data_IF_850125027811
#
_entry.id   IF_850125027811
#
_cell.length_a   1.000
_cell.length_b   1.000
_cell.length_c   1.000
_cell.angle_alpha   90.00
_cell.angle_beta   90.00
_cell.angle_gamma   90.00
#
_symmetry.space_group_name_H-M   'P 1'
#
loop_
_entity.id
_entity.type
_entity.pdbx_description
1 polymer ?
#
# COMPACT_ATOMS: atom_id res chain seq x y z
N UNK A 1 -24.42 19.03 31.06
CA UNK A 1 -25.57 18.57 29.90
C UNK A 1 -24.22 17.39 29.23
N UNK A 2 -24.74 16.11 29.89
CA UNK A 2 -23.22 15.12 29.55
C UNK A 2 -23.40 14.65 27.96
N UNK A 3 -21.85 14.89 27.84
CA UNK A 3 -21.52 13.74 26.79
C UNK A 3 -21.11 12.45 26.69
N UNK A 4 -22.34 11.86 26.86
CA UNK A 4 -22.08 10.09 27.05
C UNK A 4 -22.66 9.84 25.90
N UNK A 5 -22.60 8.83 25.00
CA UNK A 5 -23.17 7.58 23.84
C UNK A 5 -22.77 8.00 22.58
N UNK A 6 -21.61 7.82 21.76
CA UNK A 6 -21.56 7.58 20.74
C UNK A 6 -20.36 6.48 20.21
N UNK A 7 -20.38 4.87 20.89
CA UNK A 7 -19.90 4.41 19.99
C UNK A 7 -20.82 2.79 20.53
N UNK A 8 -21.38 2.65 19.26
CA UNK A 8 -22.01 0.99 19.44
C UNK A 8 -21.29 0.02 18.20
N UNK A 9 -20.71 -0.97 18.43
CA UNK A 9 -20.39 -1.82 17.73
C UNK A 9 -21.38 -2.07 16.56
N UNK A 10 -20.89 -2.25 15.39
CA UNK A 10 -21.02 -2.88 14.57
C UNK A 10 -20.03 -4.23 13.91
N UNK A 11 -20.99 -5.35 14.51
CA UNK A 11 -20.19 -6.69 14.29
C UNK A 11 -20.65 -6.99 12.88
N UNK A 12 -19.70 -7.84 11.89
CA UNK A 12 -19.56 -8.20 11.01
C UNK A 12 -20.04 -9.63 11.15
N UNK A 13 -20.98 -10.01 10.84
CA UNK A 13 -21.89 -11.14 10.45
C UNK A 13 -21.80 -11.95 8.94
N UNK A 14 -20.66 -12.68 8.62
CA UNK A 14 -20.68 -13.37 7.14
C UNK A 14 -21.66 -13.50 6.57
N UNK A 15 -21.84 -12.97 5.19
CA UNK A 15 -22.81 -12.80 4.21
C UNK A 15 -23.21 -14.40 3.61
N UNK A 16 -24.32 -15.61 4.21
CA UNK A 16 -24.48 -16.65 3.56
C UNK A 16 -25.22 -15.79 2.25
N UNK A 17 -24.66 -16.32 1.40
CA UNK A 17 -25.43 -16.22 -0.35
C UNK A 17 -25.63 -18.17 -0.63
N UNK A 18 -27.48 -17.91 -0.67
CA UNK A 18 -27.86 -19.12 -0.62
C UNK A 18 -28.23 -18.88 -2.22
N UNK A 19 -27.61 -20.01 -2.74
CA UNK A 19 -28.10 -20.55 -4.63
C UNK A 19 -28.65 -21.55 -4.23
N UNK A 20 -29.94 -20.76 -5.02
CA UNK A 20 -31.08 -21.72 -5.20
C UNK A 20 -31.13 -22.68 -6.73
N UNK A 21 -30.42 -23.77 -6.78
CA UNK A 21 -30.40 -24.68 -7.63
C UNK A 21 -31.44 -24.85 -8.72
N UNK A 22 -31.89 -24.51 -9.61
CA UNK A 22 -33.22 -25.06 -10.77
C UNK A 22 -32.59 -26.10 -11.51
N UNK A 23 -32.95 -27.32 -11.23
CA UNK A 23 -32.50 -28.01 -12.15
C UNK A 23 -33.54 -28.39 -13.74
N UNK A 24 -32.96 -28.84 -15.17
CA UNK A 24 -34.00 -29.05 -16.52
C UNK A 24 -33.17 -28.30 -17.82
N UNK A 25 -32.44 -28.57 -18.07
CA UNK A 25 -32.62 -29.84 -19.67
C UNK A 25 -31.89 -29.75 -20.52
N UNK A 26 -31.28 -31.02 -20.87
CA UNK A 26 -30.00 -31.00 -21.85
C UNK A 26 -30.67 -30.58 -23.64
N UNK A 27 -29.34 -30.07 -23.54
CA UNK A 27 -28.93 -30.23 -25.38
C UNK A 27 -28.03 -29.19 -25.37
N UNK A 28 -26.80 -29.72 -26.48
CA UNK A 28 -25.41 -29.32 -26.58
C UNK A 28 -25.09 -28.27 -27.52
N UNK A 29 -24.69 -27.23 -27.43
CA UNK A 29 -23.91 -26.53 -28.64
C UNK A 29 -23.66 -25.18 -28.13
N UNK A 30 -22.58 -24.56 -27.62
CA UNK A 30 -22.19 -22.95 -27.87
C UNK A 30 -20.74 -23.36 -26.75
N UNK A 31 -19.44 -23.05 -27.64
CA UNK A 31 -18.23 -22.95 -26.55
C UNK A 31 -18.80 -21.19 -26.44
N UNK A 32 -19.33 -21.09 -25.51
CA UNK A 32 -19.14 -19.92 -24.73
C UNK A 32 -17.71 -19.57 -23.92
N UNK A 33 -17.14 -18.40 -24.84
CA UNK A 33 -16.29 -18.07 -24.25
C UNK A 33 -16.31 -17.17 -22.98
N UNK A 34 -16.29 -17.56 -21.74
CA UNK A 34 -16.68 -17.05 -20.41
C UNK A 34 -15.68 -15.94 -20.67
N UNK A 35 -15.75 -14.90 -20.78
CA UNK A 35 -14.79 -13.56 -20.75
C UNK A 35 -15.53 -12.99 -19.08
N UNK A 36 -14.60 -13.60 -18.09
CA UNK A 36 -14.76 -13.61 -16.25
C UNK A 36 -14.72 -12.54 -16.08
N UNK A 37 -14.95 -11.55 -14.55
CA UNK A 37 -15.16 -10.55 -14.27
C UNK A 37 -13.89 -9.61 -14.46
N UNK A 38 -12.72 -10.51 -15.07
CA UNK A 38 -11.34 -10.04 -14.85
C UNK A 38 -11.34 -8.50 -15.68
N UNK A 39 -12.10 -8.31 -16.94
CA UNK A 39 -11.96 -7.22 -17.66
C UNK A 39 -12.80 -5.91 -17.01
N UNK A 40 -13.48 -5.49 -16.49
CA UNK A 40 -14.33 -4.96 -15.50
C UNK A 40 -13.80 -4.35 -14.26
N UNK A 41 -12.89 -5.30 -13.61
CA UNK A 41 -12.07 -4.69 -12.74
C UNK A 41 -11.40 -3.95 -13.50
N UNK A 42 -10.41 -4.24 -14.59
CA UNK A 42 -9.02 -3.45 -14.83
C UNK A 42 -10.17 -2.10 -15.36
N UNK A 43 -11.05 -2.47 -16.25
CA UNK A 43 -11.38 -0.76 -16.78
C UNK A 43 -12.35 0.34 -15.91
N UNK A 44 -12.79 0.01 -14.23
CA UNK A 44 -13.63 0.63 -13.82
C UNK A 44 -12.84 -0.24 -12.03
N UNK A 45 -11.41 0.43 -11.57
CA UNK A 45 -11.12 -0.51 -10.17
C UNK A 45 -11.80 0.13 -8.93
N UNK A 46 -12.66 1.33 -9.07
CA UNK A 46 -13.45 2.29 -8.27
C UNK A 46 -14.46 1.45 -7.83
N UNK A 47 -15.19 0.38 -8.54
CA UNK A 47 -16.44 -0.58 -8.29
C UNK A 47 -16.34 -1.26 -7.16
N UNK A 48 -15.34 -1.86 -6.99
CA UNK A 48 -14.46 -3.12 -6.04
C UNK A 48 -14.09 -2.03 -4.36
N UNK A 49 -13.51 -0.96 -4.46
CA UNK A 49 -13.05 -0.58 -3.56
C UNK A 49 -14.54 0.37 -2.81
N UNK A 50 -14.47 0.38 -1.26
CA UNK A 50 -14.84 1.05 -0.48
C UNK A 50 -15.23 2.81 -0.19
N UNK A 51 -16.31 2.89 -0.44
CA UNK A 51 -16.78 4.72 -0.26
C UNK A 51 -16.10 5.33 -2.00
N UNK A 52 -16.07 4.81 -2.46
CA UNK A 52 -15.46 5.21 -4.07
C UNK A 52 -17.00 5.57 -5.13
N UNK A 53 -18.37 5.26 -4.37
CA UNK A 53 -19.62 5.77 -4.98
C UNK A 53 -19.28 6.57 -6.32
N UNK A 54 -18.84 7.68 -5.81
CA UNK A 54 -18.78 9.24 -6.49
C UNK A 54 -17.78 9.27 -7.56
N UNK A 55 -17.10 8.05 -7.92
CA UNK A 55 -16.13 8.44 -8.91
C UNK A 55 -16.60 7.41 -10.10
N UNK A 56 -16.23 8.06 -11.54
CA UNK A 56 -16.99 7.96 -12.22
C UNK A 56 -16.22 7.95 -13.64
N UNK A 57 -14.86 8.45 -13.17
CA UNK A 57 -13.91 8.35 -14.26
C UNK A 57 -12.15 7.85 -13.92
N UNK A 58 -11.41 7.27 -14.53
CA UNK A 58 -10.07 6.51 -14.32
C UNK A 58 -9.26 7.78 -13.88
N UNK A 59 -9.63 9.15 -14.35
CA UNK A 59 -9.01 10.69 -14.34
C UNK A 59 -9.04 11.16 -13.03
N UNK A 60 -10.20 10.56 -12.22
CA UNK A 60 -11.22 11.26 -10.84
C UNK A 60 -10.39 9.81 -10.03
N UNK A 61 -10.40 8.67 -10.65
CA UNK A 61 -10.27 7.56 -9.48
C UNK A 61 -8.35 7.60 -9.30
N UNK A 62 -7.27 7.79 -10.29
CA UNK A 62 -6.17 8.58 -10.51
C UNK A 62 -5.71 9.47 -9.47
N UNK A 63 -6.69 10.52 -9.86
CA UNK A 63 -6.63 12.21 -8.65
C UNK A 63 -6.57 11.56 -7.33
N UNK A 64 -7.44 10.94 -7.28
CA UNK A 64 -7.65 10.10 -5.97
C UNK A 64 -6.63 10.00 -5.44
N UNK A 65 -6.27 8.62 -6.14
CA UNK A 65 -4.69 7.82 -5.55
C UNK A 65 -3.82 8.79 -5.14
N UNK A 66 -3.36 9.77 -6.18
CA UNK A 66 -2.31 10.74 -5.49
C UNK A 66 -2.72 11.46 -4.31
N UNK A 67 -3.83 11.58 -4.28
CA UNK A 67 -3.99 12.38 -2.90
C UNK A 67 -4.33 11.41 -1.60
N UNK A 68 -4.79 10.30 -2.25
CA UNK A 68 -3.91 9.36 -0.87
C UNK A 68 -2.91 8.94 -0.34
N UNK A 69 -2.29 9.11 -1.39
CA UNK A 69 -0.65 8.59 -1.12
C UNK A 69 0.17 9.45 -0.74
N UNK A 70 -0.21 10.78 -0.95
CA UNK A 70 0.09 11.96 -0.42
C UNK A 70 -0.22 12.36 1.07
N UNK A 71 -1.37 12.04 1.18
CA UNK A 71 -2.00 12.36 2.69
C UNK A 71 -1.45 11.14 3.39
N UNK A 72 -1.24 9.59 2.88
CA UNK A 72 -1.03 8.71 3.96
C UNK A 72 0.80 8.96 4.33
N UNK A 73 1.51 9.52 3.20
CA UNK A 73 2.60 9.39 3.38
C UNK A 73 2.77 10.59 4.83
N UNK A 74 2.53 11.63 4.46
CA UNK A 74 2.58 12.88 5.40
C UNK A 74 2.13 12.20 7.00
N UNK A 75 0.88 11.70 7.00
CA UNK A 75 0.56 11.43 8.35
C UNK A 75 1.79 10.20 8.89
N UNK A 76 2.36 9.53 8.05
CA UNK A 76 3.45 8.70 8.39
C UNK A 76 4.57 9.23 9.02
N UNK A 77 4.79 10.23 8.36
CA UNK A 77 5.75 11.30 8.68
C UNK A 77 5.97 12.28 10.10
N UNK A 78 4.29 12.24 10.13
CA UNK A 78 4.16 13.01 11.23
C UNK A 78 4.29 12.03 12.63
N UNK A 79 3.85 10.80 12.18
CA UNK A 79 3.81 9.66 13.62
C UNK A 79 5.37 9.24 13.48
N UNK A 80 6.18 9.06 12.50
CA UNK A 80 7.92 8.70 12.38
C UNK A 80 8.33 10.23 13.37
N UNK A 81 8.11 11.43 12.83
CA UNK A 81 9.05 12.23 13.70
C UNK A 81 8.39 12.38 15.31
N UNK A 82 7.13 12.28 15.52
CA UNK A 82 6.67 11.83 17.12
C UNK A 82 7.99 10.70 18.21
N UNK A 83 7.69 9.63 16.85
CA UNK A 83 8.88 8.80 17.35
C UNK A 83 10.18 9.02 17.25
N UNK A 84 10.82 9.57 16.43
CA UNK A 84 12.22 9.99 16.31
C UNK A 84 12.31 10.65 17.69
N UNK A 85 11.86 11.56 17.67
CA UNK A 85 11.48 12.58 18.73
C UNK A 85 11.76 11.41 20.74
N UNK A 86 11.00 10.84 20.48
CA UNK A 86 10.77 10.22 21.50
C UNK A 86 12.25 9.20 21.44
N UNK A 87 12.34 8.66 20.29
CA UNK A 87 13.78 8.09 20.47
C UNK A 87 15.19 8.63 20.74
N UNK A 88 15.01 9.93 20.60
CA UNK A 88 16.25 10.86 20.95
C UNK A 88 16.33 11.05 22.26
N UNK A 89 14.76 11.33 22.49
CA UNK A 89 15.12 11.97 24.16
C UNK A 89 15.32 10.82 25.00
N UNK A 90 14.99 9.59 25.16
CA UNK A 90 14.55 8.73 25.81
C UNK A 90 15.61 7.23 25.39
N UNK A 91 16.06 7.24 24.70
CA UNK A 91 17.15 6.31 23.98
C UNK A 91 18.55 6.85 23.22
N UNK A 92 19.14 7.91 23.50
CA UNK A 92 19.99 8.36 22.22
C UNK A 92 20.86 7.49 21.96
N UNK A 93 21.32 6.25 23.05
CA UNK A 93 22.40 5.39 22.34
C UNK A 93 21.92 4.81 21.05
N UNK A 94 20.13 4.25 21.39
CA UNK A 94 19.79 3.81 20.20
C UNK A 94 19.39 4.49 18.85
N UNK A 95 19.43 5.64 19.26
CA UNK A 95 19.21 6.75 18.35
C UNK A 95 20.30 7.29 17.43
N UNK A 96 21.59 6.72 17.95
CA UNK A 96 22.52 6.91 17.11
C UNK A 96 23.40 6.07 16.31
N UNK A 97 22.24 4.43 16.94
CA UNK A 97 22.45 3.64 15.09
C UNK A 97 21.89 3.68 14.24
N UNK A 98 22.80 3.51 13.56
CA UNK A 98 22.19 3.70 11.48
C UNK A 98 21.36 2.66 11.28
N UNK A 99 19.71 2.58 11.55
CA UNK A 99 19.11 1.77 10.97
C UNK A 99 18.13 2.35 10.39
N UNK A 100 16.96 1.63 9.83
CA UNK A 100 15.37 2.21 8.88
C UNK A 100 14.59 1.20 9.18
N UNK A 101 13.46 1.63 8.31
CA UNK A 101 12.57 0.27 8.49
C UNK A 101 11.63 0.66 6.65
N UNK A 102 11.04 -0.72 6.77
CA UNK A 102 10.33 -1.39 5.64
C UNK A 102 9.51 -1.75 5.61
N UNK A 103 8.93 -2.99 4.66
CA UNK A 103 7.80 -4.06 5.25
C UNK A 103 8.65 -5.06 4.83
N UNK A 104 8.40 -6.16 5.52
CA UNK A 104 8.62 -7.84 5.09
C UNK A 104 7.44 -8.02 3.83
N UNK A 105 7.91 -9.47 3.94
CA UNK A 105 7.39 -9.83 2.25
C UNK A 105 5.56 -9.95 2.99
N UNK A 106 5.26 -10.29 4.17
CA UNK A 106 4.49 -9.95 4.56
C UNK A 106 3.27 -8.81 5.12
N UNK A 107 3.97 -8.01 4.53
CA UNK A 107 3.45 -6.34 4.95
C UNK A 107 3.32 -5.67 6.29
N UNK A 108 4.52 -6.48 6.83
CA UNK A 108 4.71 -5.98 8.45
C UNK A 108 5.89 -4.89 8.13
N UNK A 109 5.79 -4.33 9.46
CA UNK A 109 7.18 -3.23 9.66
C UNK A 109 8.14 -4.73 10.18
N UNK A 110 9.35 -3.71 9.12
CA UNK A 110 10.42 -4.51 9.71
C UNK A 110 11.86 -3.52 9.29
N UNK A 111 12.60 -3.75 10.82
CA UNK A 111 13.64 -3.14 10.96
C UNK A 111 14.91 -3.53 9.53
N UNK A 112 15.67 -2.49 9.35
CA UNK A 112 16.44 -2.70 8.46
C UNK A 112 18.06 -2.10 9.13
N UNK A 113 18.15 -2.86 9.63
CA UNK A 113 20.19 -2.56 10.19
C UNK A 113 21.34 -3.11 9.07
N UNK A 114 21.77 -2.57 8.31
CA UNK A 114 22.76 -2.99 7.64
C UNK A 114 24.11 -3.09 8.48
N UNK A 115 24.52 -2.67 9.73
CA UNK A 115 25.83 -2.61 10.08
C UNK A 115 25.11 -3.90 10.98
N UNK A 116 24.58 -4.15 11.24
CA UNK A 116 24.13 -5.71 11.98
C UNK A 116 24.09 -5.24 13.84
N UNK A 117 24.00 -3.58 13.82
CA UNK A 117 24.52 -2.82 15.63
C UNK A 117 23.41 -2.74 16.28
N UNK A 118 21.73 -3.68 15.66
CA UNK A 118 20.76 -3.24 17.01
C UNK A 118 20.78 -5.01 17.72
N UNK A 119 20.52 -5.35 18.87
CA UNK A 119 20.48 -6.63 19.37
C UNK A 119 19.11 -6.70 19.12
N UNK A 120 18.50 -8.04 19.52
CA UNK A 120 17.27 -8.85 18.97
C UNK A 120 16.18 -8.04 20.37
N UNK A 121 16.40 -7.29 21.15
CA UNK A 121 15.64 -6.67 21.96
C UNK A 121 14.91 -5.13 21.62
N UNK A 122 16.38 -4.63 21.13
CA UNK A 122 15.76 -3.45 20.31
C UNK A 122 15.21 -4.01 18.67
N UNK A 123 15.57 -4.32 18.07
CA UNK A 123 14.53 -4.59 17.22
C UNK A 123 13.19 -4.76 17.37
N UNK A 124 12.88 -5.79 18.22
CA UNK A 124 11.84 -5.86 18.61
C UNK A 124 11.19 -4.49 19.36
N UNK A 125 11.89 -3.56 20.37
CA UNK A 125 10.94 -2.44 21.08
C UNK A 125 10.95 -1.57 19.80
N UNK A 126 12.05 -1.25 18.92
CA UNK A 126 11.71 -0.31 17.83
C UNK A 126 10.55 -0.93 16.83
N UNK A 127 10.52 -2.34 16.69
CA UNK A 127 8.93 -2.48 15.44
C UNK A 127 7.83 -2.14 16.57
N UNK A 128 7.71 -2.30 17.87
CA UNK A 128 6.61 -2.23 18.87
C UNK A 128 6.21 -0.26 18.68
N UNK A 129 7.05 0.19 19.21
CA UNK A 129 6.96 1.22 18.89
C UNK A 129 6.76 2.11 17.50
N UNK A 130 7.29 1.63 16.34
CA UNK A 130 6.72 2.00 15.31
C UNK A 130 5.28 1.82 15.24
N UNK A 131 4.59 0.19 15.46
CA UNK A 131 3.18 -0.05 15.81
C UNK A 131 2.37 0.83 16.74
N UNK A 132 2.83 0.75 17.58
CA UNK A 132 1.93 1.58 18.69
C UNK A 132 1.18 2.84 18.30
N UNK A 133 2.17 3.37 17.32
CA UNK A 133 1.95 5.22 17.47
C UNK A 133 0.94 5.14 15.76
N UNK A 134 0.57 3.41 14.88
CA UNK A 134 -0.20 3.39 14.17
C UNK A 134 0.14 3.25 12.35
N UNK A 135 1.59 3.68 12.26
CA UNK A 135 2.38 4.30 11.63
C UNK A 135 1.95 3.07 10.38
N UNK A 136 2.09 2.08 10.64
CA UNK A 136 1.79 1.03 9.47
C UNK A 136 0.81 0.86 8.50
N UNK A 137 -0.35 1.10 9.30
CA UNK A 137 -1.77 1.27 8.59
C UNK A 137 -1.44 2.66 7.31
N UNK A 138 -0.98 4.11 7.83
CA UNK A 138 -0.45 5.09 6.75
C UNK A 138 -0.14 4.70 5.85
N UNK A 139 1.49 3.54 6.50
CA UNK A 139 1.61 2.84 4.97
C UNK A 139 1.83 1.97 3.86
N UNK A 140 1.39 1.19 4.44
CA UNK A 140 0.11 0.49 3.85
C UNK A 140 -1.15 0.86 2.97
N UNK A 141 -1.67 1.78 3.41
CA UNK A 141 -2.04 2.81 2.44
C UNK A 141 -1.26 3.46 1.82
N UNK A 142 -0.47 4.28 1.73
CA UNK A 142 0.13 4.77 0.51
C UNK A 142 1.07 3.61 -0.27
N UNK A 143 1.21 2.58 -0.01
CA UNK A 143 1.71 1.49 -0.79
C UNK A 143 0.62 1.15 -1.60
N UNK A 144 -0.66 0.85 -1.21
CA UNK A 144 -1.49 0.47 -1.85
C UNK A 144 -2.25 1.47 -3.02
N UNK A 145 -1.89 3.36 -2.65
CA UNK A 145 -2.35 3.85 -4.07
C UNK A 145 -1.44 3.83 -4.69
N UNK A 146 -0.07 4.27 -4.14
CA UNK A 146 1.51 3.99 -5.32
C UNK A 146 0.90 2.24 -6.18
N UNK A 147 0.57 1.11 -5.82
CA UNK A 147 0.36 0.04 -6.58
C UNK A 147 -0.83 0.67 -7.63
N UNK A 148 -1.89 1.02 -6.96
CA UNK A 148 -2.75 1.30 -7.91
C UNK A 148 -2.31 2.37 -9.19
N UNK A 149 -1.65 3.12 -8.59
CA UNK A 149 -1.10 4.28 -9.91
C UNK A 149 -0.25 3.58 -10.75
N UNK A 150 0.72 2.61 -10.36
CA UNK A 150 1.57 1.75 -11.26
C UNK A 150 1.02 1.06 -11.75
N UNK A 151 -0.11 0.46 -11.19
CA UNK A 151 -1.64 -0.50 -12.37
C UNK A 151 -1.52 0.42 -13.28
N UNK A 152 -2.47 1.76 -13.14
CA UNK A 152 -3.71 2.05 -14.01
C UNK A 152 -3.16 3.58 -14.72
N UNK A 153 -2.26 4.06 -14.06
CA UNK A 153 -1.71 5.26 -14.53
C UNK A 153 -0.64 4.75 -15.75
N UNK A 154 -0.89 4.88 -17.10
CA UNK A 154 -0.20 4.62 -18.24
C UNK A 154 0.92 5.23 -18.38
N UNK A 155 0.40 6.83 -17.69
CA UNK A 155 1.63 7.75 -18.35
C UNK A 155 2.42 8.62 -17.39
N UNK A 156 2.24 8.04 -15.60
CA UNK A 156 2.88 8.59 -14.90
C UNK A 156 4.32 7.51 -14.74
N UNK A 157 4.93 8.62 -13.45
CA UNK A 157 6.59 7.76 -13.23
C UNK A 157 6.30 6.05 -13.36
N UNK A 158 5.54 5.52 -12.00
CA UNK A 158 5.35 4.39 -12.02
C UNK A 158 4.86 3.66 -12.87
N UNK A 159 4.71 3.96 -14.05
CA UNK A 159 3.51 3.27 -15.45
C UNK A 159 4.95 2.46 -16.00
N UNK A 160 6.40 2.76 -15.75
CA UNK A 160 7.32 2.28 -16.40
C UNK A 160 8.36 1.18 -15.61
N UNK A 161 7.99 0.60 -14.61
CA UNK A 161 7.97 -0.34 -13.55
C UNK A 161 6.69 -1.19 -12.96
N UNK A 162 7.36 -2.29 -13.21
CA UNK A 162 6.42 -3.54 -12.96
C UNK A 162 6.77 -3.64 -11.42
N UNK A 163 5.58 -3.12 -10.60
CA UNK A 163 5.48 -3.24 -9.19
C UNK A 163 4.06 -3.51 -8.59
N UNK A 164 4.35 -4.89 -7.48
CA UNK A 164 3.95 -5.54 -7.09
C UNK A 164 3.71 -5.34 -5.36
N UNK A 165 3.28 -6.17 -4.30
CA UNK A 165 3.51 -6.07 -2.93
C UNK A 165 4.42 -6.03 -2.35
N UNK A 166 5.24 -7.33 -3.24
CA UNK A 166 6.39 -8.10 -2.56
C UNK A 166 7.53 -7.15 -3.42
N UNK A 167 7.39 -6.51 -4.33
CA UNK A 167 8.53 -5.37 -5.09
C UNK A 167 8.84 -4.37 -4.14
N UNK A 168 7.79 -3.46 -3.32
CA UNK A 168 7.44 -3.23 -2.51
C UNK A 168 8.12 -3.35 -0.89
N UNK A 169 8.03 -4.38 -0.52
CA UNK A 169 8.55 -5.03 0.72
C UNK A 169 10.05 -5.29 0.44
N UNK A 170 10.69 -5.24 -0.95
CA UNK A 170 11.60 -5.53 -0.93
C UNK A 170 12.86 -4.19 -1.19
N UNK A 171 11.66 -3.30 -1.90
CA UNK A 171 12.69 -2.18 -2.94
C UNK A 171 12.73 -0.98 -1.73
N UNK A 172 11.56 -0.70 -1.06
CA UNK A 172 11.45 0.53 0.00
C UNK A 172 11.81 0.84 0.83
N UNK A 173 12.67 1.30 1.65
CA UNK A 173 13.12 1.89 2.58
C UNK A 173 12.33 3.23 3.21
N UNK A 174 11.49 3.05 3.70
CA UNK A 174 10.43 4.20 4.62
C UNK A 174 11.30 4.76 5.24
N UNK A 175 12.31 4.07 6.17
CA UNK A 175 12.50 5.21 7.25
C UNK A 175 13.69 6.41 6.64
N UNK A 176 14.46 6.17 5.41
CA UNK A 176 14.84 7.55 4.85
C UNK A 176 13.79 7.95 3.84
N UNK A 177 12.63 7.62 3.24
CA UNK A 177 11.67 8.49 2.70
C UNK A 177 11.13 9.42 3.67
N UNK A 178 10.80 9.16 4.90
CA UNK A 178 10.07 10.27 6.15
C UNK A 178 11.27 11.27 6.45
N UNK A 179 12.30 10.53 6.42
CA UNK A 179 13.76 11.79 7.05
C UNK A 179 13.92 12.32 5.39
N UNK A 180 13.44 12.18 4.65
CA UNK A 180 14.08 13.58 3.27
C UNK A 180 13.17 14.60 3.32
N UNK A 181 13.74 15.76 2.74
CA UNK A 181 13.32 16.80 2.79
C UNK A 181 12.04 16.88 1.92
N UNK A 182 12.22 15.84 0.51
CA UNK A 182 11.44 15.65 -0.75
C UNK A 182 10.94 14.12 -0.02
N UNK A 183 10.09 13.87 0.06
CA UNK A 183 9.58 12.48 0.24
C UNK A 183 9.31 11.60 -1.27
N UNK A 184 8.82 11.78 -2.03
CA UNK A 184 8.16 11.83 -3.63
C UNK A 184 9.56 12.13 -4.20
N UNK A 185 10.40 12.52 -4.43
CA UNK A 185 11.56 12.37 -5.32
C UNK A 185 12.41 10.98 -4.54
N UNK A 186 12.45 10.91 -3.09
CA UNK A 186 13.29 9.70 -2.61
C UNK A 186 12.46 8.62 -2.69
N UNK A 187 11.05 8.05 -3.05
CA UNK A 187 10.78 7.28 -3.35
C UNK A 187 11.13 6.92 -4.70
N UNK A 188 10.80 7.65 -5.14
CA UNK A 188 11.00 7.84 -7.30
C UNK A 188 12.44 7.18 -7.17
N UNK A 189 13.07 7.92 -6.49
CA UNK A 189 14.79 7.46 -6.39
C UNK A 189 14.72 5.76 -6.23
N UNK A 190 14.63 5.21 -4.97
CA UNK A 190 14.41 4.03 -4.76
C UNK A 190 13.89 2.96 -5.43
N UNK A 191 12.30 3.33 -6.45
CA UNK A 191 11.94 2.61 -7.23
C UNK A 191 12.88 2.51 -8.43
N UNK A 192 13.41 3.61 -9.35
CA UNK A 192 13.79 3.55 -10.35
C UNK A 192 15.48 2.92 -10.11
N UNK A 193 15.90 2.76 -8.85
CA UNK A 193 17.45 2.13 -8.93
C UNK A 193 17.42 0.71 -8.70
N UNK A 194 15.78 0.00 -8.58
CA UNK A 194 15.87 -1.31 -7.96
C UNK A 194 14.60 -1.97 -8.46
N UNK A 195 13.83 -1.21 -8.52
CA UNK A 195 12.33 -1.50 -9.53
C UNK A 195 12.68 -2.23 -11.12
N UNK A 196 11.93 -3.54 -11.88
CA UNK A 196 11.91 -4.49 -12.50
C UNK A 196 11.64 -3.10 -13.96
N UNK A 197 11.77 -3.13 -14.61
CA UNK A 197 11.55 -1.74 -15.95
C UNK A 197 10.40 -2.91 -16.52
N UNK A 198 9.29 -2.03 -16.86
CA UNK A 198 8.51 -2.56 -18.19
C UNK A 198 9.05 -2.76 -19.09
N UNK A 199 9.35 -3.95 -19.64
CA UNK A 199 9.55 -3.98 -21.41
C UNK A 199 8.99 -2.96 -22.23
N UNK A 200 9.14 -2.47 -22.88
CA UNK A 200 8.03 -1.55 -23.97
C UNK A 200 7.56 -2.89 -24.55
N UNK A 201 6.24 -2.66 -24.96
CA UNK A 201 5.54 -3.54 -26.32
C UNK A 201 6.11 -3.33 -27.81
N UNK A 202 7.16 -3.56 -27.96
CA UNK A 202 7.60 -3.16 -29.19
C UNK A 202 6.22 -4.13 -29.88
N UNK A 203 5.14 -3.25 -30.78
CA UNK A 203 4.16 -3.82 -31.33
C UNK A 203 5.18 -3.73 -32.99
N UNK A 204 5.15 -4.54 -32.83
CA UNK A 204 5.90 -5.13 -34.50
C UNK A 204 4.78 -5.27 -35.68
N UNK A 205 4.36 -3.85 -36.57
CA UNK A 205 3.69 -4.18 -37.34
C UNK A 205 4.14 -4.69 -38.88
N UNK A 206 4.05 -6.13 -38.73
CA UNK A 206 4.09 -6.88 -40.26
C UNK A 206 3.26 -6.68 -41.17
#
# INVERSE_FOLDING_TARGET
MELHHLMQHVALAPARISVQLKQGDESPGSLDVSQGPVAVEDEQPWLTEPNMKNITSMADYLSLKRIDAAISLELANLAYTSFKNELYNLRPELASKNFSFGFDSSGNIQILDPQESLSTEERIWLTEQLKHRGIEDHLVDHSSAMLALAKYDKTGFNARYKLEAADIARIVDYGKILESDDMEQTWKKQISERAEKRTPFISVHI
#
